data_IF_810147812950
#
_entry.id   IF_810147812950
#
_cell.length_a   1.000
_cell.length_b   1.000
_cell.length_c   1.000
_cell.angle_alpha   90.00
_cell.angle_beta   90.00
_cell.angle_gamma   90.00
#
_symmetry.space_group_name_H-M   'P 1'
#
loop_
_entity.id
_entity.type
_entity.pdbx_description
1 polymer ?
#
# COMPACT_ATOMS: atom_id res chain seq x y z
N UNK A 1 13.52 -7.06 -22.28
CA UNK A 1 12.08 -7.49 -22.92
C UNK A 1 11.69 -8.46 -21.61
N UNK A 2 12.69 -9.83 -21.40
CA UNK A 2 12.58 -10.80 -20.55
C UNK A 2 11.86 -10.56 -19.12
N UNK A 3 12.52 -9.13 -18.48
CA UNK A 3 12.41 -8.79 -17.30
C UNK A 3 10.64 -7.51 -17.15
N UNK A 4 10.59 -7.32 -18.33
CA UNK A 4 9.55 -6.46 -18.66
C UNK A 4 7.93 -6.80 -18.46
N UNK A 5 7.64 -7.65 -19.18
CA UNK A 5 7.00 -8.26 -18.75
C UNK A 5 6.07 -8.69 -17.82
N UNK A 6 6.93 -9.25 -17.06
CA UNK A 6 6.57 -9.58 -15.09
C UNK A 6 6.56 -8.84 -14.79
N UNK A 7 7.39 -7.50 -14.96
CA UNK A 7 7.14 -6.23 -14.18
C UNK A 7 5.73 -5.50 -14.44
N UNK A 8 5.46 -5.34 -15.42
CA UNK A 8 4.08 -4.67 -16.06
C UNK A 8 3.09 -5.25 -15.67
N UNK A 9 2.95 -6.91 -15.48
CA UNK A 9 2.02 -7.65 -15.06
C UNK A 9 2.08 -7.90 -13.63
N UNK A 10 2.71 -7.35 -12.68
CA UNK A 10 2.87 -6.63 -11.21
C UNK A 10 2.17 -5.54 -10.74
N UNK A 11 2.95 -4.93 -11.77
CA UNK A 11 2.49 -3.11 -11.51
C UNK A 11 0.90 -2.99 -12.14
N UNK A 12 0.49 -3.73 -13.07
CA UNK A 12 -1.10 -4.02 -13.06
C UNK A 12 -2.08 -4.51 -11.90
N UNK A 13 -1.37 -5.57 -11.23
CA UNK A 13 -2.16 -6.14 -10.17
C UNK A 13 -2.16 -5.56 -9.12
N UNK A 14 -1.07 -4.39 -9.04
CA UNK A 14 -0.65 -3.43 -7.91
C UNK A 14 -1.62 -2.15 -8.42
N UNK A 15 -1.64 -1.57 -9.86
CA UNK A 15 -2.32 -0.62 -9.50
C UNK A 15 -3.81 -0.39 -9.87
N UNK A 16 -4.59 -1.81 -10.06
CA UNK A 16 -5.91 -2.05 -10.24
C UNK A 16 -6.48 -1.43 -9.20
N UNK A 17 -6.50 -2.40 -8.31
CA UNK A 17 -6.72 -2.30 -6.54
C UNK A 17 -6.69 -0.78 -6.23
N UNK A 18 -5.50 -0.50 -6.44
CA UNK A 18 -5.26 0.85 -5.53
C UNK A 18 -6.29 2.25 -6.74
N UNK A 19 -6.35 2.11 -7.74
CA UNK A 19 -7.10 2.89 -8.65
C UNK A 19 -8.34 2.62 -8.47
N UNK A 20 -8.99 1.45 -8.34
CA UNK A 20 -10.75 0.87 -7.46
C UNK A 20 -10.63 2.21 -6.14
N UNK A 21 -9.69 1.51 -5.26
CA UNK A 21 -9.58 2.04 -3.84
C UNK A 21 -9.40 3.83 -4.17
N UNK A 22 -8.35 4.57 -5.39
CA UNK A 22 -8.94 5.71 -5.44
C UNK A 22 -10.00 6.46 -5.98
N UNK A 23 -10.71 5.53 -7.21
CA UNK A 23 -12.01 6.26 -7.27
C UNK A 23 -13.09 5.80 -6.26
N UNK A 24 -13.22 5.04 -5.47
CA UNK A 24 -13.80 4.67 -4.84
C UNK A 24 -14.29 6.09 -3.67
N UNK A 25 -13.03 6.55 -3.28
CA UNK A 25 -12.68 7.65 -2.41
C UNK A 25 -13.13 9.17 -2.64
N UNK A 26 -13.01 9.06 -3.71
CA UNK A 26 -13.18 10.36 -4.62
C UNK A 26 -15.09 10.27 -4.40
N UNK A 27 -15.60 9.38 -5.27
CA UNK A 27 -17.17 8.92 -4.65
C UNK A 27 -17.48 9.13 -3.50
N UNK A 28 -17.40 8.57 -2.52
CA UNK A 28 -17.04 8.50 -1.26
C UNK A 28 -16.89 10.21 -0.13
N UNK A 29 -16.04 10.49 -0.25
CA UNK A 29 -15.72 12.16 -0.77
C UNK A 29 -16.83 13.27 -0.77
N UNK A 30 -17.14 12.97 -2.40
CA UNK A 30 -17.90 14.08 -2.83
C UNK A 30 -19.19 13.83 -2.50
N UNK A 31 -19.93 12.44 -2.15
CA UNK A 31 -20.82 12.13 -1.11
C UNK A 31 -20.68 12.87 0.59
N UNK A 32 -19.69 12.56 0.86
CA UNK A 32 -20.16 13.08 2.56
C UNK A 32 -19.94 14.58 2.52
N UNK A 33 -19.33 15.08 1.55
CA UNK A 33 -19.51 16.83 1.66
C UNK A 33 -20.81 17.06 0.78
N UNK A 34 -22.04 16.12 0.40
CA UNK A 34 -23.12 16.84 0.51
C UNK A 34 -23.81 16.19 1.80
N UNK A 35 -23.50 15.43 2.40
CA UNK A 35 -24.30 14.67 3.59
C UNK A 35 -24.30 15.98 4.93
N UNK A 36 -25.49 15.86 5.76
CA UNK A 36 -26.05 16.92 6.42
C UNK A 36 -24.77 17.37 7.52
N UNK A 37 -24.62 15.50 7.81
CA UNK A 37 -23.61 15.14 9.22
C UNK A 37 -22.14 15.09 7.96
N UNK A 38 -20.98 15.24 7.89
CA UNK A 38 -19.67 15.02 7.58
C UNK A 38 -18.84 13.98 8.21
N UNK A 39 -18.67 13.12 8.35
CA UNK A 39 -18.42 11.72 8.55
C UNK A 39 -16.86 11.77 8.60
N UNK A 40 -15.62 10.61 9.25
CA UNK A 40 -14.36 11.05 9.33
C UNK A 40 -14.41 9.68 8.02
N UNK A 41 -14.89 9.65 6.51
CA UNK A 41 -14.52 9.07 5.63
C UNK A 41 -13.32 8.46 5.11
N UNK A 42 -12.07 9.75 5.17
CA UNK A 42 -10.82 9.63 5.06
C UNK A 42 -10.18 8.59 5.90
N UNK A 43 -10.52 8.41 7.42
CA UNK A 43 -10.31 7.20 8.31
C UNK A 43 -10.34 6.24 7.79
N UNK A 44 -11.63 5.61 7.18
CA UNK A 44 -12.63 4.64 6.84
C UNK A 44 -11.32 4.16 5.53
N UNK A 45 -11.52 4.92 4.61
CA UNK A 45 -10.52 4.87 3.68
C UNK A 45 -9.40 3.90 3.38
N UNK A 46 -8.42 4.76 4.52
CA UNK A 46 -7.05 4.62 4.88
C UNK A 46 -7.05 3.02 5.18
N UNK A 47 -7.86 2.65 6.23
CA UNK A 47 -8.34 1.52 6.63
C UNK A 47 -8.15 0.49 5.36
N UNK A 48 -9.34 0.64 4.62
CA UNK A 48 -9.46 -0.43 3.58
C UNK A 48 -7.91 0.06 2.25
N UNK A 49 -7.13 1.02 2.66
CA UNK A 49 -6.13 1.03 1.56
C UNK A 49 -5.51 0.21 2.47
N UNK A 50 -4.85 0.05 3.37
CA UNK A 50 -3.69 -0.88 4.60
C UNK A 50 -4.55 -2.22 4.55
N UNK A 51 -5.32 -2.25 4.34
CA UNK A 51 -6.25 -4.00 4.23
C UNK A 51 -5.59 -4.73 3.30
N UNK A 52 -6.03 -3.64 1.74
CA UNK A 52 -5.19 -4.04 0.44
C UNK A 52 -3.99 -4.43 0.56
N UNK A 53 -3.38 -3.46 1.00
CA UNK A 53 -1.68 -3.51 1.40
C UNK A 53 -1.20 -4.93 1.72
N UNK A 54 -2.11 -5.17 2.85
CA UNK A 54 -1.17 -6.32 3.46
C UNK A 54 -1.63 -7.50 2.88
N UNK A 55 -3.23 -7.54 2.18
CA UNK A 55 -3.39 -8.83 1.11
C UNK A 55 -1.95 -8.60 0.17
N UNK A 56 -1.93 -7.95 -0.36
CA UNK A 56 -0.57 -7.85 -1.71
C UNK A 56 0.56 -8.03 -0.82
N UNK A 57 0.92 -7.61 0.23
CA UNK A 57 2.26 -7.97 0.92
C UNK A 57 2.44 -9.72 1.22
N UNK A 58 1.31 -9.93 2.20
CA UNK A 58 1.55 -11.57 2.15
C UNK A 58 1.60 -11.84 0.43
N UNK A 59 0.86 -12.08 -0.28
CA UNK A 59 1.22 -11.98 -1.67
C UNK A 59 2.17 -11.91 -2.28
N UNK A 60 3.08 -11.09 -2.00
CA UNK A 60 4.30 -10.70 -2.45
C UNK A 60 5.38 -11.59 -1.88
N UNK A 61 5.00 -11.62 -0.39
CA UNK A 61 6.07 -12.65 0.23
C UNK A 61 6.00 -13.75 -0.47
N UNK A 62 4.87 -14.35 -0.26
CA UNK A 62 4.18 -15.91 -1.17
C UNK A 62 5.47 -15.60 -2.52
N UNK A 63 4.87 -15.62 -3.17
CA UNK A 63 5.77 -14.97 -4.75
C UNK A 63 7.17 -14.47 -4.71
N UNK A 64 7.95 -14.44 -3.49
CA UNK A 64 9.55 -13.75 -3.42
C UNK A 64 9.71 -15.28 -2.89
N UNK A 65 9.25 -16.01 -1.46
CA UNK A 65 9.51 -17.35 -1.66
C UNK A 65 9.74 -18.43 -2.66
N UNK A 66 8.62 -18.61 -3.20
CA UNK A 66 8.51 -19.37 -4.30
C UNK A 66 9.85 -19.24 -5.09
N UNK A 67 10.19 -18.05 -5.87
CA UNK A 67 11.12 -17.63 -6.67
C UNK A 67 12.56 -17.85 -5.73
N UNK A 68 12.69 -17.32 -4.74
CA UNK A 68 14.52 -17.58 -3.88
C UNK A 68 14.51 -19.23 -4.24
N UNK A 69 13.18 -19.93 -3.84
CA UNK A 69 13.42 -21.66 -4.05
C UNK A 69 13.51 -22.15 -5.25
N UNK A 70 13.23 -21.39 -6.53
CA UNK A 70 12.97 -21.36 -8.18
C UNK A 70 14.81 -20.50 -8.71
N UNK A 71 15.51 -20.32 -7.75
CA UNK A 71 17.05 -19.63 -8.16
C UNK A 71 16.53 -18.41 -8.90
N UNK A 72 15.55 -17.72 -8.92
CA UNK A 72 15.25 -17.05 -9.84
C UNK A 72 15.64 -15.25 -9.48
N UNK A 73 16.45 -15.15 -8.56
CA UNK A 73 16.94 -13.83 -8.19
C UNK A 73 16.66 -12.92 -8.89
N UNK A 74 16.76 -11.97 -9.82
CA UNK A 74 16.56 -11.28 -10.90
C UNK A 74 15.07 -10.85 -10.59
N UNK A 75 14.28 -11.89 -10.76
CA UNK A 75 12.83 -11.61 -10.78
C UNK A 75 11.86 -11.06 -8.87
N UNK A 76 13.01 -11.82 -7.71
CA UNK A 76 12.95 -12.00 -6.36
C UNK A 76 13.19 -10.22 -5.69
N UNK A 77 14.69 -10.03 -6.91
CA UNK A 77 14.77 -8.62 -6.61
C UNK A 77 13.23 -7.42 -7.06
N UNK A 78 12.71 -7.76 -7.58
CA UNK A 78 11.33 -7.10 -8.15
C UNK A 78 10.55 -6.96 -7.04
N UNK A 79 10.22 -8.46 -6.36
CA UNK A 79 9.22 -8.65 -5.13
C UNK A 79 9.68 -7.74 -4.38
N UNK A 80 10.79 -7.87 -3.71
CA UNK A 80 11.15 -7.34 -2.50
C UNK A 80 10.99 -5.98 -3.14
N UNK A 81 11.30 -5.23 -3.84
CA UNK A 81 10.96 -3.67 -4.10
C UNK A 81 9.80 -3.37 -3.77
N UNK A 82 8.62 -4.24 -4.71
CA UNK A 82 7.39 -4.32 -3.59
C UNK A 82 6.93 -3.93 -2.58
N UNK A 83 7.25 -5.13 -2.05
CA UNK A 83 7.44 -5.53 -0.51
C UNK A 83 7.92 -4.11 0.28
N UNK A 84 9.18 -3.33 -0.09
CA UNK A 84 9.31 -2.21 0.67
C UNK A 84 8.70 -0.95 0.50
N UNK A 85 8.23 -1.04 -0.66
CA UNK A 85 6.89 0.02 -0.90
C UNK A 85 5.72 -0.43 -0.42
N UNK A 86 5.06 -1.20 0.18
CA UNK A 86 4.39 -1.38 1.11
C UNK A 86 4.15 -1.83 2.49
N UNK A 87 5.36 -2.04 2.38
CA UNK A 87 5.80 -1.98 4.09
C UNK A 87 5.61 0.12 4.73
N UNK A 88 5.57 0.81 3.81
CA UNK A 88 5.77 2.11 4.15
C UNK A 88 4.61 2.56 4.88
N UNK A 89 3.04 2.62 3.71
CA UNK A 89 2.23 2.66 4.63
C UNK A 89 1.75 1.74 5.12
N UNK A 90 1.81 0.50 5.52
CA UNK A 90 1.46 -0.05 6.69
C UNK A 90 1.57 -0.22 7.68
N UNK A 91 3.19 0.58 8.00
CA UNK A 91 3.81 1.10 9.58
C UNK A 91 3.68 2.46 9.01
N UNK A 92 3.24 3.15 9.07
CA UNK A 92 2.88 5.03 8.85
C UNK A 92 1.17 4.00 9.83
N UNK A 93 0.07 3.91 8.90
CA UNK A 93 -0.94 3.49 9.59
C UNK A 93 -1.04 2.71 10.94
N UNK A 94 -0.19 1.62 11.37
CA UNK A 94 0.22 1.03 12.41
C UNK A 94 0.70 2.08 13.31
N UNK A 95 1.60 2.89 13.68
CA UNK A 95 2.11 4.03 14.17
C UNK A 95 0.85 4.68 14.48
N UNK A 96 0.29 5.61 13.44
CA UNK A 96 -0.82 6.19 14.00
C UNK A 96 -1.96 5.20 14.94
N UNK A 97 -2.00 4.05 14.93
CA UNK A 97 -3.13 3.50 15.97
C UNK A 97 -2.17 3.17 17.31
N UNK A 98 -1.27 2.73 17.19
CA UNK A 98 -0.08 2.19 18.34
C UNK A 98 0.38 2.56 19.47
N UNK A 99 0.49 4.19 19.18
CA UNK A 99 0.89 5.46 19.79
C UNK A 99 2.32 5.97 18.63
N UNK A 100 2.48 7.18 18.90
CA UNK A 100 3.04 8.23 18.49
C UNK A 100 5.01 7.55 18.69
N UNK A 101 5.19 7.34 20.32
CA UNK A 101 6.30 6.49 19.93
C UNK A 101 6.94 5.41 19.51
N UNK A 102 6.11 5.16 18.56
CA UNK A 102 7.21 3.84 17.75
C UNK A 102 8.42 4.43 16.66
N UNK A 103 8.82 3.29 16.38
CA UNK A 103 10.04 3.06 15.88
C UNK A 103 10.19 4.23 14.21
N UNK A 104 9.01 4.59 13.89
CA UNK A 104 8.49 5.40 12.64
C UNK A 104 8.55 6.54 12.91
N UNK A 105 8.99 7.84 13.99
CA UNK A 105 9.15 8.68 14.62
C UNK A 105 9.34 9.98 13.37
N UNK A 106 10.97 9.69 12.52
CA UNK A 106 11.43 10.02 11.63
C UNK A 106 10.72 10.13 10.21
N UNK A 107 9.65 8.87 9.98
CA UNK A 107 9.27 8.48 8.82
C UNK A 107 7.60 9.20 8.96
N UNK A 108 7.28 9.25 9.99
CA UNK A 108 6.38 10.56 10.26
C UNK A 108 6.51 12.04 10.34
N UNK A 109 7.62 12.44 10.46
CA UNK A 109 8.10 13.76 10.66
C UNK A 109 8.37 14.22 9.18
N UNK A 110 9.09 13.33 8.80
CA UNK A 110 9.80 13.08 7.25
C UNK A 110 8.17 13.74 5.83
N UNK A 111 7.08 13.10 6.52
CA UNK A 111 5.59 13.06 5.87
C UNK A 111 4.95 14.22 5.95
N UNK A 112 4.95 14.75 7.26
CA UNK A 112 4.26 16.30 7.83
C UNK A 112 5.30 16.86 7.17
N UNK A 113 6.41 17.27 6.80
CA UNK A 113 7.03 18.61 6.55
C UNK A 113 6.82 18.39 4.72
N UNK A 114 6.20 17.47 4.37
CA UNK A 114 6.20 17.43 2.60
C UNK A 114 4.51 17.99 2.83
N UNK A 115 3.52 17.18 3.57
CA UNK A 115 2.58 18.05 3.29
C UNK A 115 2.09 19.36 4.18
#
# INVERSE_FOLDING_TARGET
MKLLKPFLKRFFLVAVPILAVYLFAQMAAKENRRSEHPTDVGLGIAFLLVFIFIVMFVAFIADLIIRIRGKQVSLAWMDAGFLLLFSIPITYIGCLIASRDCFCKWVIDTIDLIG
#
